data_IF_356464275309
#
_entry.id   IF_356464275309
#
_cell.length_a   1.000
_cell.length_b   1.000
_cell.length_c   1.000
_cell.angle_alpha   90.00
_cell.angle_beta   90.00
_cell.angle_gamma   90.00
#
_symmetry.space_group_name_H-M   'P 1'
#
loop_
_entity.id
_entity.type
_entity.pdbx_description
1 polymer ?
#
# COMPACT_ATOMS: atom_id res chain seq x y z
N UNK A 1 -0.91 48.32 -21.91
CA UNK A 1 0.92 49.14 -21.92
C UNK A 1 1.39 48.48 -22.02
N UNK A 2 2.45 48.99 -22.38
CA UNK A 2 3.95 48.23 -22.87
C UNK A 2 4.55 47.41 -22.06
N UNK A 3 5.42 46.25 -22.34
CA UNK A 3 5.92 45.07 -22.05
C UNK A 3 7.61 45.83 -21.96
N UNK A 4 8.11 46.05 -21.12
CA UNK A 4 9.50 46.74 -20.39
C UNK A 4 10.33 44.93 -20.45
N UNK A 5 11.64 44.66 -21.34
CA UNK A 5 12.14 43.90 -21.45
C UNK A 5 13.55 44.72 -20.41
N UNK A 6 13.96 43.27 -19.42
CA UNK A 6 14.58 43.37 -17.82
C UNK A 6 15.68 42.82 -18.93
N UNK A 7 17.04 43.29 -19.31
CA UNK A 7 18.15 43.04 -19.44
C UNK A 7 18.94 43.00 -18.33
N UNK A 8 19.49 41.40 -18.27
CA UNK A 8 20.29 41.62 -17.42
C UNK A 8 21.69 41.28 -17.68
N UNK A 9 22.88 41.66 -17.04
CA UNK A 9 24.28 42.04 -18.22
C UNK A 9 24.63 41.21 -17.83
N UNK A 10 25.33 41.16 -19.13
CA UNK A 10 26.47 40.33 -19.36
C UNK A 10 27.85 39.77 -18.83
N UNK A 11 28.06 38.71 -18.29
CA UNK A 11 29.35 38.09 -17.56
C UNK A 11 29.98 36.93 -17.82
N UNK A 12 31.22 36.66 -18.53
CA UNK A 12 31.29 35.72 -19.42
C UNK A 12 32.07 34.08 -18.47
N UNK A 13 31.01 33.66 -18.57
CA UNK A 13 31.34 31.31 -18.22
C UNK A 13 30.88 30.80 -19.21
N UNK A 14 31.88 30.45 -20.62
CA UNK A 14 31.30 29.84 -21.67
C UNK A 14 31.23 28.32 -21.07
N UNK A 15 30.31 28.13 -21.40
CA UNK A 15 30.49 26.22 -21.24
C UNK A 15 28.75 25.84 -20.84
N UNK A 16 27.99 26.44 -20.27
CA UNK A 16 26.54 26.27 -19.92
C UNK A 16 25.30 26.92 -20.07
N UNK A 17 24.92 27.58 -21.11
CA UNK A 17 24.21 28.58 -21.30
C UNK A 17 23.41 28.76 -21.93
N UNK A 18 22.31 27.49 -22.08
CA UNK A 18 20.68 27.41 -22.46
C UNK A 18 20.05 26.37 -21.67
N UNK A 19 19.92 26.54 -19.91
CA UNK A 19 18.87 25.64 -19.87
C UNK A 19 17.63 27.02 -19.64
N UNK A 20 16.93 26.22 -20.55
CA UNK A 20 15.41 27.28 -20.26
C UNK A 20 14.58 26.25 -19.90
N UNK A 21 13.79 26.63 -18.45
CA UNK A 21 12.69 26.16 -18.03
C UNK A 21 11.92 26.92 -18.46
N UNK A 22 10.60 26.19 -19.26
CA UNK A 22 9.77 26.60 -20.04
C UNK A 22 8.34 25.96 -19.04
N UNK A 23 8.33 27.36 -17.68
CA UNK A 23 6.84 27.40 -17.35
C UNK A 23 5.69 27.60 -18.34
N UNK A 24 4.84 26.48 -18.56
CA UNK A 24 3.59 26.58 -18.95
C UNK A 24 2.80 26.93 -18.53
N UNK A 25 1.98 28.23 -18.18
CA UNK A 25 1.00 28.18 -17.14
C UNK A 25 0.34 29.49 -17.33
N UNK A 26 -0.80 29.72 -17.16
CA UNK A 26 -1.50 31.11 -16.92
C UNK A 26 -0.81 31.95 -15.93
N UNK A 27 -1.17 33.00 -15.65
CA UNK A 27 -0.47 33.93 -14.51
C UNK A 27 -0.92 33.62 -13.89
N UNK A 28 -0.46 33.17 -12.60
CA UNK A 28 -1.41 32.75 -11.20
C UNK A 28 -1.46 34.15 -10.47
N UNK A 29 -2.48 34.26 -9.65
CA UNK A 29 -2.84 35.32 -8.11
C UNK A 29 -1.95 35.51 -7.50
N UNK A 30 -0.88 36.40 -8.10
CA UNK A 30 0.54 36.19 -7.21
C UNK A 30 0.18 36.58 -5.02
N UNK A 31 -1.11 36.42 -4.47
CA UNK A 31 -2.00 36.91 -3.94
C UNK A 31 -1.50 35.78 -2.84
N UNK A 32 -2.20 34.28 -3.33
CA UNK A 32 -2.04 33.02 -2.37
C UNK A 32 -0.62 32.39 -2.19
N UNK A 33 -0.80 31.88 -1.18
CA UNK A 33 0.85 31.22 -0.82
C UNK A 33 -0.27 29.44 -0.35
N UNK A 34 -1.27 29.58 0.05
CA UNK A 34 -1.57 28.04 0.17
C UNK A 34 -2.80 27.17 -0.76
N UNK A 35 -3.12 26.40 -0.92
CA UNK A 35 -4.12 25.59 -1.28
C UNK A 35 -4.12 26.43 -3.03
N UNK A 36 -2.83 26.44 -3.41
CA UNK A 36 -2.94 27.39 -5.48
C UNK A 36 -3.09 26.22 -6.54
N UNK A 37 -3.09 25.20 -5.88
CA UNK A 37 -3.11 23.69 -6.87
C UNK A 37 -4.38 22.60 -5.79
N UNK A 38 -4.96 23.23 -4.92
CA UNK A 38 -6.04 22.11 -4.50
C UNK A 38 -7.30 22.57 -5.18
N UNK A 39 -7.96 21.97 -5.86
CA UNK A 39 -9.31 22.08 -6.40
C UNK A 39 -10.32 21.75 -5.58
N UNK A 40 -10.57 20.97 -4.40
CA UNK A 40 -11.34 20.59 -3.41
C UNK A 40 -10.48 19.53 -2.48
N UNK A 41 -11.12 20.08 -1.03
CA UNK A 41 -10.80 19.29 0.20
C UNK A 41 -11.74 18.19 0.45
N UNK A 42 -12.32 16.92 0.52
CA UNK A 42 -13.31 16.25 1.05
C UNK A 42 -12.66 15.38 2.17
N UNK A 43 -13.80 15.13 3.37
CA UNK A 43 -12.98 14.21 4.19
C UNK A 43 -13.42 12.69 4.31
N UNK A 44 -12.88 12.43 4.69
CA UNK A 44 -12.76 10.63 5.09
C UNK A 44 -13.54 10.23 6.13
N UNK A 45 -15.10 9.44 6.25
CA UNK A 45 -15.42 8.88 7.17
C UNK A 45 -13.88 8.15 8.22
N UNK A 46 -14.31 8.41 9.20
CA UNK A 46 -13.10 8.07 10.18
C UNK A 46 -13.31 6.04 9.99
N UNK A 47 -11.72 5.76 10.80
CA UNK A 47 -11.47 4.51 11.03
C UNK A 47 -12.79 3.40 11.94
N UNK A 48 -12.81 4.26 13.07
CA UNK A 48 -14.00 3.94 13.47
C UNK A 48 -14.95 3.84 13.53
N UNK A 49 -15.74 4.86 12.90
CA UNK A 49 -17.38 4.55 11.91
C UNK A 49 -16.81 3.94 10.95
N UNK A 50 -16.35 3.24 10.32
CA UNK A 50 -16.22 2.27 9.53
C UNK A 50 -16.22 0.98 9.55
N UNK A 51 -15.48 1.00 10.94
CA UNK A 51 -15.21 -0.71 11.74
C UNK A 51 -16.73 -0.44 12.34
N UNK A 52 -17.27 0.31 12.84
CA UNK A 52 -18.39 0.23 13.28
C UNK A 52 -19.73 -0.18 12.41
N UNK A 53 -19.91 0.20 11.47
CA UNK A 53 -20.40 -0.24 10.42
C UNK A 53 -20.47 -2.06 9.41
N UNK A 54 -19.46 -2.19 9.56
CA UNK A 54 -18.57 -3.02 9.14
C UNK A 54 -17.64 -4.15 9.96
N UNK A 55 -18.18 -4.23 10.94
CA UNK A 55 -17.61 -4.98 12.14
C UNK A 55 -17.16 -6.49 11.94
N UNK A 56 -15.71 -6.76 12.62
CA UNK A 56 -15.18 -8.21 12.08
C UNK A 56 -15.82 -9.11 13.08
N UNK A 57 -16.45 -10.24 12.01
CA UNK A 57 -17.06 -11.47 13.21
C UNK A 57 -15.85 -12.53 13.58
N UNK A 58 -16.41 -13.14 14.20
CA UNK A 58 -15.47 -14.02 15.31
C UNK A 58 -14.59 -14.91 14.27
N UNK A 59 -15.38 -15.68 12.92
CA UNK A 59 -14.79 -16.36 12.24
C UNK A 59 -13.25 -14.95 10.91
N UNK A 60 -14.13 -14.24 10.87
CA UNK A 60 -12.94 -13.53 10.26
C UNK A 60 -11.96 -13.24 10.91
N UNK A 61 -12.14 -12.91 12.36
CA UNK A 61 -10.86 -12.38 13.21
C UNK A 61 -9.78 -13.86 13.69
N UNK A 62 -10.75 -14.70 13.86
CA UNK A 62 -9.90 -16.30 13.63
C UNK A 62 -9.20 -16.38 12.65
N UNK A 63 -9.43 -16.78 11.52
CA UNK A 63 -8.82 -16.34 10.32
C UNK A 63 -7.44 -15.55 9.80
N UNK A 64 -7.80 -14.39 10.29
CA UNK A 64 -6.68 -13.44 10.47
C UNK A 64 -5.86 -14.04 11.27
N UNK A 65 -6.06 -14.09 12.47
CA UNK A 65 -5.27 -14.76 13.66
C UNK A 65 -4.26 -15.96 13.68
N UNK A 66 -5.03 -16.40 13.07
CA UNK A 66 -4.38 -18.16 12.44
C UNK A 66 -3.49 -17.99 11.29
N UNK A 67 -3.67 -17.41 10.16
CA UNK A 67 -3.05 -16.98 9.20
C UNK A 67 -1.58 -16.36 9.26
N UNK A 68 -1.78 -15.50 10.25
CA UNK A 68 -0.48 -14.20 10.99
C UNK A 68 0.66 -15.47 11.93
N UNK A 69 -0.24 -16.40 12.63
CA UNK A 69 0.39 -16.95 13.55
C UNK A 69 1.19 -18.40 12.22
N UNK A 70 0.59 -19.00 11.34
CA UNK A 70 1.13 -19.88 10.36
C UNK A 70 2.00 -19.10 9.32
N UNK A 71 1.75 -17.92 8.75
CA UNK A 71 3.01 -16.89 8.68
C UNK A 71 4.00 -17.19 8.70
N UNK A 72 3.93 -16.37 10.40
CA UNK A 72 5.08 -16.17 11.43
C UNK A 72 6.10 -17.68 11.69
N UNK A 73 5.16 -18.59 11.36
CA UNK A 73 5.60 -19.84 11.86
C UNK A 73 6.68 -20.39 10.85
N UNK A 74 6.00 -20.22 9.31
CA UNK A 74 6.78 -20.48 8.54
C UNK A 74 8.27 -19.59 8.43
N UNK A 75 8.14 -18.32 8.69
CA UNK A 75 8.79 -17.27 8.54
C UNK A 75 10.05 -17.77 9.81
N UNK A 76 10.18 -18.26 10.89
CA UNK A 76 11.00 -18.51 11.89
C UNK A 76 11.11 -20.24 11.98
N UNK A 77 10.68 -20.99 10.70
CA UNK A 77 11.41 -22.36 10.29
C UNK A 77 10.61 -23.34 11.54
N UNK A 78 9.81 -23.06 12.25
CA UNK A 78 8.84 -23.43 12.55
C UNK A 78 7.89 -24.36 12.60
N UNK A 79 7.73 -24.21 10.88
CA UNK A 79 6.69 -24.89 9.80
C UNK A 79 7.53 -24.95 8.30
N UNK A 80 7.53 -25.95 8.01
CA UNK A 80 8.25 -25.97 7.00
C UNK A 80 7.39 -26.17 5.57
N UNK A 81 6.13 -26.25 5.74
CA UNK A 81 5.12 -25.43 4.92
C UNK A 81 5.95 -23.81 3.64
N UNK A 82 5.48 -23.93 2.93
CA UNK A 82 5.30 -23.20 1.52
C UNK A 82 4.47 -22.15 1.94
N UNK A 83 4.66 -20.48 1.59
CA UNK A 83 4.11 -19.31 2.06
C UNK A 83 4.17 -19.45 0.30
N UNK A 84 2.31 -19.16 0.17
CA UNK A 84 2.15 -18.87 -1.50
C UNK A 84 1.04 -17.59 -1.11
N UNK A 85 1.20 -16.75 -1.59
CA UNK A 85 0.50 -15.38 -1.73
C UNK A 85 -0.30 -15.42 -3.25
N UNK A 86 -1.12 -16.00 -3.80
CA UNK A 86 -1.95 -16.30 -4.94
C UNK A 86 -3.21 -15.36 -4.99
N UNK A 87 -3.35 -14.66 -6.20
CA UNK A 87 -4.43 -14.07 -6.26
C UNK A 87 -4.37 -13.07 -7.48
N UNK A 88 -5.14 -12.19 -7.70
CA UNK A 88 -5.39 -11.12 -8.96
C UNK A 88 -4.39 -10.02 -8.51
N UNK A 89 -3.94 -9.50 -9.99
CA UNK A 89 -2.86 -8.70 -10.02
C UNK A 89 -3.92 -7.27 -9.22
N UNK A 90 -4.88 -6.91 -9.07
CA UNK A 90 -5.54 -5.87 -8.15
C UNK A 90 -7.41 -6.31 -8.87
N UNK A 91 -7.71 -5.79 -7.73
CA UNK A 91 -9.30 -6.22 -7.62
C UNK A 91 -10.03 -5.20 -7.94
N UNK A 92 -11.09 -5.22 -9.19
CA UNK A 92 -11.54 -4.09 -9.88
C UNK A 92 -13.24 -4.28 -9.71
N UNK A 93 -13.37 -5.95 -9.24
CA UNK A 93 -14.58 -6.81 -8.87
C UNK A 93 -15.01 -7.55 -8.09
N UNK A 94 -15.73 -6.75 -6.79
CA UNK A 94 -15.67 -7.63 -5.58
C UNK A 94 -16.37 -8.97 -5.79
N UNK A 95 -17.64 -9.26 -6.65
CA UNK A 95 -18.48 -10.61 -6.53
C UNK A 95 -17.31 -11.89 -7.25
N UNK A 96 -16.19 -11.28 -8.88
CA UNK A 96 -15.33 -12.05 -9.12
C UNK A 96 -14.26 -12.43 -8.27
N UNK A 97 -14.01 -11.59 -7.27
CA UNK A 97 -12.52 -11.66 -6.11
C UNK A 97 -13.45 -12.99 -5.20
N UNK A 98 -14.59 -13.25 -5.03
CA UNK A 98 -15.47 -14.11 -4.18
C UNK A 98 -15.74 -15.11 -4.78
N UNK A 99 -15.50 -15.17 -6.19
CA UNK A 99 -16.04 -16.49 -6.83
C UNK A 99 -14.27 -17.11 -7.03
N UNK A 100 -13.21 -16.05 -7.03
CA UNK A 100 -11.60 -16.51 -7.46
C UNK A 100 -11.63 -17.30 -5.64
N UNK A 101 -12.17 -16.50 -4.73
CA UNK A 101 -11.93 -16.88 -3.32
C UNK A 101 -12.50 -18.14 -2.97
N UNK A 102 -13.54 -18.86 -3.39
CA UNK A 102 -13.92 -20.18 -3.01
C UNK A 102 -13.47 -21.25 -3.53
N UNK A 103 -12.81 -20.94 -5.18
CA UNK A 103 -11.77 -21.82 -5.91
C UNK A 103 -10.01 -22.13 -5.27
N UNK A 104 -10.09 -20.77 -4.40
CA UNK A 104 -8.99 -20.96 -3.88
C UNK A 104 -8.46 -21.77 -2.46
N UNK A 105 -9.85 -21.36 -1.93
CA UNK A 105 -10.14 -22.49 -0.52
C UNK A 105 -9.77 -23.94 -0.70
N UNK A 106 -10.82 -24.32 -1.88
CA UNK A 106 -10.93 -25.71 -2.22
C UNK A 106 -9.70 -26.04 -2.75
N UNK A 107 -8.49 -25.46 -3.37
CA UNK A 107 -7.75 -26.07 -3.84
C UNK A 107 -6.75 -25.71 -2.42
N UNK A 108 -6.67 -25.16 -1.17
CA UNK A 108 -5.99 -24.74 -0.36
C UNK A 108 -5.68 -25.88 1.16
N UNK A 109 -7.40 -26.26 0.34
CA UNK A 109 -7.52 -27.33 1.45
C UNK A 109 -6.97 -28.96 1.09
N UNK A 110 -6.58 -28.52 -0.16
CA UNK A 110 -5.84 -30.37 -1.12
C UNK A 110 -4.15 -29.82 -0.80
N UNK A 111 -3.57 -28.81 -0.76
CA UNK A 111 -2.11 -28.78 -0.41
C UNK A 111 -1.70 -28.41 0.92
N UNK A 112 -2.64 -27.84 1.82
CA UNK A 112 -2.27 -27.74 3.55
C UNK A 112 -1.46 -28.11 3.60
N UNK A 113 -0.76 -29.48 4.06
CA UNK A 113 0.13 -30.40 4.35
C UNK A 113 1.63 -29.58 4.00
N UNK A 114 1.58 -29.14 2.73
CA UNK A 114 2.94 -28.50 2.30
C UNK A 114 2.84 -27.29 1.78
N UNK A 115 1.82 -26.37 2.29
CA UNK A 115 1.34 -25.31 1.29
C UNK A 115 0.62 -24.42 2.03
N UNK A 116 1.02 -23.39 2.58
CA UNK A 116 0.03 -22.42 3.23
C UNK A 116 -0.52 -21.16 2.19
N UNK A 117 -1.41 -21.26 1.84
CA UNK A 117 -1.91 -20.49 0.70
C UNK A 117 -2.94 -19.15 1.76
N UNK A 118 -2.44 -18.48 0.65
CA UNK A 118 -3.02 -16.70 1.40
C UNK A 118 -3.53 -16.07 0.41
N UNK A 119 -4.87 -15.32 0.31
CA UNK A 119 -5.30 -14.91 -1.46
C UNK A 119 -4.75 -13.24 -1.33
N UNK A 120 -4.05 -12.99 -2.63
CA UNK A 120 -3.84 -11.88 -3.11
C UNK A 120 -5.32 -10.92 -3.24
N UNK A 121 -5.15 -9.89 -2.35
CA UNK A 121 -6.59 -8.89 -2.28
C UNK A 121 -5.69 -7.51 -2.45
N UNK A 122 -5.09 -7.35 -3.68
CA UNK A 122 -4.73 -5.64 -3.65
C UNK A 122 -5.45 -4.70 -4.61
N UNK A 123 -6.28 -3.67 -3.81
CA UNK A 123 -6.78 -2.49 -4.33
C UNK A 123 -6.09 -1.63 -4.91
N UNK A 124 -4.58 -1.36 -5.06
CA UNK A 124 -4.46 -0.05 -5.82
C UNK A 124 -3.52 -0.71 -6.57
N UNK A 125 -3.02 -0.05 -7.36
CA UNK A 125 -1.96 -0.23 -8.82
C UNK A 125 -1.40 0.82 -8.72
N UNK A 126 0.03 1.28 -8.31
CA UNK A 126 0.84 2.47 -8.34
C UNK A 126 1.66 2.06 -10.01
N UNK A 127 1.39 3.59 -10.38
CA UNK A 127 1.45 3.82 -12.09
C UNK A 127 2.28 5.30 -12.02
N UNK A 128 3.27 5.06 -12.72
CA UNK A 128 4.06 6.79 -12.87
C UNK A 128 3.19 7.53 -14.56
N UNK A 129 1.99 6.61 -14.77
CA UNK A 129 1.37 7.09 -15.51
C UNK A 129 0.19 7.47 -15.64
N UNK A 130 -0.78 8.26 -16.12
CA UNK A 130 -2.18 8.21 -16.01
C UNK A 130 -2.94 7.19 -16.27
N UNK A 131 -4.22 6.85 -15.44
CA UNK A 131 -5.04 5.63 -15.60
C UNK A 131 -5.40 5.13 -14.17
N UNK A 132 -6.21 4.15 -14.45
CA UNK A 132 -7.06 3.91 -12.98
C UNK A 132 -6.08 3.50 -12.14
N UNK A 133 -6.60 4.30 -10.71
CA UNK A 133 -5.76 3.88 -9.32
C UNK A 133 -5.79 3.34 -8.82
N UNK A 134 -7.06 1.88 -8.82
CA UNK A 134 -7.48 0.83 -8.21
C UNK A 134 -8.85 1.25 -7.68
N UNK A 135 -9.44 0.18 -7.01
CA UNK A 135 -10.89 -0.03 -6.58
C UNK A 135 -11.00 1.06 -5.72
N UNK A 136 -10.02 0.94 -4.33
CA UNK A 136 -9.72 2.09 -3.49
C UNK A 136 -10.14 3.53 -3.79
N UNK A 137 -9.52 3.83 -4.80
CA UNK A 137 -9.38 5.17 -5.28
C UNK A 137 -10.85 5.81 -6.51
N UNK A 138 -11.11 4.43 -7.29
CA UNK A 138 -12.15 4.88 -8.26
C UNK A 138 -12.59 3.10 -8.18
N UNK A 139 -13.90 3.03 -7.20
CA UNK A 139 -14.65 1.69 -7.31
C UNK A 139 -15.71 1.75 -8.05
N UNK A 140 -15.89 3.00 -8.69
CA UNK A 140 -16.84 2.76 -10.01
C UNK A 140 -16.05 2.68 -11.50
N UNK A 141 -15.05 2.95 -11.67
CA UNK A 141 -14.18 2.86 -12.93
C UNK A 141 -14.51 3.89 -13.49
N UNK A 142 -15.14 4.96 -13.10
CA UNK A 142 -16.08 6.52 -14.07
C UNK A 142 -15.20 7.39 -13.78
N UNK A 143 -13.56 7.60 -12.98
CA UNK A 143 -13.06 8.60 -12.73
C UNK A 143 -14.02 9.56 -11.42
N UNK A 144 -15.09 9.02 -10.62
CA UNK A 144 -15.34 10.14 -9.87
C UNK A 144 -14.67 9.87 -8.85
N UNK A 145 -13.56 8.96 -8.50
CA UNK A 145 -12.47 8.96 -7.27
C UNK A 145 -13.15 8.61 -6.28
N UNK A 146 -14.52 7.93 -5.69
CA UNK A 146 -15.34 7.79 -4.58
C UNK A 146 -14.69 6.92 -3.42
N UNK A 147 -13.12 7.69 -2.79
CA UNK A 147 -12.45 6.91 -1.47
C UNK A 147 -13.42 6.23 -0.63
N UNK A 148 -14.27 7.06 -0.14
CA UNK A 148 -14.96 6.68 1.08
C UNK A 148 -15.62 5.38 0.57
N UNK A 149 -16.97 5.23 -0.59
CA UNK A 149 -16.91 3.98 -1.43
C UNK A 149 -16.24 2.83 -1.42
N UNK A 150 -14.78 3.45 -1.92
CA UNK A 150 -13.74 2.45 -2.04
C UNK A 150 -13.20 1.68 -0.59
N UNK A 151 -13.21 2.27 0.30
CA UNK A 151 -12.71 2.22 1.69
C UNK A 151 -13.79 1.13 1.92
N UNK A 152 -15.24 1.44 1.83
CA UNK A 152 -15.93 0.49 2.02
C UNK A 152 -16.50 -0.58 1.60
N UNK A 153 -16.00 -0.58 0.01
CA UNK A 153 -15.82 -2.10 -0.92
C UNK A 153 -14.78 -2.83 -0.28
N UNK A 154 -13.65 -2.19 -0.10
CA UNK A 154 -12.15 -3.09 0.58
C UNK A 154 -12.41 -3.72 1.81
N UNK A 155 -12.88 -2.99 2.74
CA UNK A 155 -13.10 -3.91 3.75
C UNK A 155 -14.29 -4.68 3.63
N UNK A 156 -15.24 -4.69 3.25
CA UNK A 156 -16.68 -5.62 3.03
C UNK A 156 -15.92 -6.67 1.83
N UNK A 157 -14.76 -6.51 1.48
CA UNK A 157 -14.32 -7.78 0.41
C UNK A 157 -13.43 -8.55 1.53
N UNK A 158 -12.59 -7.67 1.91
CA UNK A 158 -11.52 -8.55 3.01
C UNK A 158 -12.48 -9.29 4.27
N UNK A 159 -13.68 -8.87 4.87
CA UNK A 159 -14.39 -9.37 5.92
C UNK A 159 -14.92 -10.52 5.30
N UNK A 160 -15.56 -10.68 4.34
CA UNK A 160 -16.23 -11.61 3.56
C UNK A 160 -15.61 -12.99 3.44
N UNK A 161 -14.08 -12.46 3.03
CA UNK A 161 -12.88 -13.48 2.27
C UNK A 161 -12.21 -14.65 3.67
N UNK A 162 -12.33 -13.45 4.62
CA UNK A 162 -11.70 -14.05 5.67
C UNK A 162 -13.02 -15.08 6.56
N UNK A 163 -14.28 -14.65 6.61
CA UNK A 163 -15.54 -15.38 7.42
C UNK A 163 -15.23 -16.67 6.37
N UNK A 164 -14.93 -16.32 5.32
CA UNK A 164 -14.81 -18.00 4.60
C UNK A 164 -13.60 -19.22 5.33
N UNK A 165 -12.55 -18.47 6.38
CA UNK A 165 -11.29 -19.00 6.45
C UNK A 165 -10.30 -18.98 5.83
N UNK A 166 -10.62 -17.92 4.69
CA UNK A 166 -9.09 -17.40 3.60
C UNK A 166 -8.28 -16.24 4.41
N UNK A 167 -7.19 -16.29 4.48
CA UNK A 167 -6.12 -15.21 5.17
C UNK A 167 -6.00 -14.61 3.97
N UNK A 168 -6.11 -13.04 4.10
CA UNK A 168 -6.00 -12.21 3.09
C UNK A 168 -4.20 -11.87 3.01
N UNK A 169 -3.90 -10.95 2.39
CA UNK A 169 -2.89 -10.39 1.63
C UNK A 169 -2.75 -9.26 0.66
N UNK A 170 -2.43 -8.39 1.10
CA UNK A 170 -2.43 -6.88 0.50
C UNK A 170 -1.44 -6.36 0.45
N UNK A 171 -1.18 -5.36 -0.35
CA UNK A 171 0.26 -3.98 -0.71
C UNK A 171 -0.33 -2.69 0.09
N UNK A 172 0.26 -2.36 0.78
CA UNK A 172 -0.17 -0.95 1.26
C UNK A 172 0.51 0.03 0.49
N UNK A 173 -0.03 1.12 -0.11
CA UNK A 173 0.95 2.25 -0.57
C UNK A 173 0.25 3.87 -0.06
N UNK A 174 0.08 4.04 0.94
CA UNK A 174 -0.35 5.01 1.63
C UNK A 174 -0.97 4.59 3.20
N UNK A 175 -0.11 5.43 3.40
CA UNK A 175 -0.07 5.13 5.22
C UNK A 175 -1.28 5.32 6.40
N UNK A 176 -2.47 6.20 5.21
CA UNK A 176 -3.96 6.07 6.04
C UNK A 176 -4.34 4.57 6.12
N UNK A 177 -4.10 4.42 4.70
CA UNK A 177 -5.54 2.70 4.70
C UNK A 177 -5.11 1.80 5.67
N UNK A 178 -3.93 1.87 6.18
CA UNK A 178 -4.17 0.64 7.37
C UNK A 178 -4.81 0.76 8.19
N UNK A 179 -5.56 2.14 8.82
CA UNK A 179 -6.47 2.29 9.88
C UNK A 179 -7.65 1.78 9.50
N UNK A 180 -8.12 1.28 8.24
CA UNK A 180 -9.30 1.09 7.51
C UNK A 180 -9.42 -0.42 7.57
N UNK A 181 -8.06 -1.52 7.05
CA UNK A 181 -8.16 -2.38 6.67
C UNK A 181 -7.65 -3.08 7.04
N UNK A 182 -6.33 -2.82 7.99
CA UNK A 182 -5.31 -3.59 8.33
C UNK A 182 -5.54 -5.07 9.54
N UNK A 183 -6.86 -4.51 10.25
CA UNK A 183 -7.55 -5.67 10.84
C UNK A 183 -7.76 -7.22 10.73
N UNK A 184 -8.20 -6.74 9.09
CA UNK A 184 -8.63 -7.79 8.19
C UNK A 184 -7.42 -8.57 7.15
N UNK A 185 -5.85 -8.16 7.00
CA UNK A 185 -4.97 -8.63 6.69
C UNK A 185 -4.17 -9.53 7.09
N UNK A 186 -3.71 -10.64 7.04
CA UNK A 186 -2.70 -11.40 7.32
C UNK A 186 -1.51 -11.54 6.86
N UNK A 187 -0.88 -10.85 5.70
CA UNK A 187 0.00 -10.84 5.27
C UNK A 187 0.39 -9.37 4.76
N UNK A 188 1.26 -8.10 4.58
CA UNK A 188 1.47 -7.26 3.41
C UNK A 188 2.73 -7.08 2.54
N UNK A 189 2.65 -6.47 1.62
CA UNK A 189 3.22 -5.79 0.77
C UNK A 189 4.42 -4.33 1.08
N UNK A 190 5.41 -4.26 1.41
CA UNK A 190 6.03 -2.64 0.98
C UNK A 190 6.48 -2.88 -0.63
N UNK A 191 5.82 -1.94 -1.56
CA UNK A 191 5.99 -2.53 -3.01
C UNK A 191 7.58 -1.69 -3.60
N UNK A 192 7.73 -2.23 -4.60
CA UNK A 192 9.38 -1.81 -4.89
C UNK A 192 10.02 -0.78 -5.07
N UNK A 193 8.73 0.52 -5.06
CA UNK A 193 8.77 1.90 -5.43
C UNK A 193 8.55 2.29 -4.15
N UNK A 194 8.13 1.86 -2.82
CA UNK A 194 7.88 2.69 -1.79
C UNK A 194 9.11 1.64 -0.70
N UNK A 195 9.79 0.72 -1.11
CA UNK A 195 10.73 -0.07 0.16
C UNK A 195 11.39 1.08 0.31
N UNK A 196 12.02 1.90 -0.49
CA UNK A 196 13.18 2.85 -0.11
C UNK A 196 12.90 4.46 0.84
N UNK A 197 11.25 4.41 0.74
CA UNK A 197 10.09 5.07 1.90
C UNK A 197 10.48 5.75 2.86
N UNK A 198 11.05 6.26 3.86
CA UNK A 198 10.88 6.36 5.24
C UNK A 198 9.55 5.86 5.74
N UNK A 199 8.58 6.86 5.42
CA UNK A 199 7.31 6.49 5.36
C UNK A 199 6.86 5.77 5.51
N UNK A 200 7.16 4.79 4.55
CA UNK A 200 6.51 3.07 4.34
C UNK A 200 7.06 2.05 5.28
N UNK A 201 8.68 2.35 5.26
CA UNK A 201 9.48 1.66 6.56
C UNK A 201 8.36 1.78 7.66
N UNK A 202 8.49 3.32 8.49
CA UNK A 202 7.80 3.53 9.41
C UNK A 202 6.28 2.81 9.86
N UNK A 203 5.44 3.31 8.64
CA UNK A 203 4.45 2.53 8.64
C UNK A 203 4.77 0.88 9.06
N UNK A 204 5.36 0.07 7.98
CA UNK A 204 5.77 -1.19 8.00
C UNK A 204 6.21 -2.25 9.92
N UNK A 205 6.65 -0.66 10.57
CA UNK A 205 6.96 -1.15 11.53
C UNK A 205 6.34 -1.05 12.64
N UNK A 206 4.95 -0.77 12.57
CA UNK A 206 3.37 -0.49 13.53
C UNK A 206 2.50 -1.58 12.30
N UNK A 207 2.65 -2.18 11.58
CA UNK A 207 1.94 -3.52 10.76
C UNK A 207 1.66 -4.38 11.72
N UNK A 208 0.44 -5.03 12.05
CA UNK A 208 0.62 -6.19 12.82
C UNK A 208 0.53 -7.33 12.22
N UNK A 209 0.87 -7.75 11.12
CA UNK A 209 0.87 -8.73 10.14
C UNK A 209 2.34 -8.73 9.96
N UNK A 210 3.26 -9.64 9.18
CA UNK A 210 4.41 -10.12 8.57
C UNK A 210 4.53 -9.27 7.40
N UNK A 211 5.60 -8.76 7.11
CA UNK A 211 5.44 -7.81 5.82
C UNK A 211 6.62 -8.14 4.79
N UNK A 212 6.36 -8.36 3.25
CA UNK A 212 7.56 -8.77 2.48
C UNK A 212 7.85 -7.51 1.78
N UNK A 213 8.64 -7.25 1.98
CA UNK A 213 9.92 -5.80 1.75
C UNK A 213 10.05 -6.30 0.31
N UNK A 214 9.97 -5.50 -1.31
CA UNK A 214 9.87 -6.33 -2.88
C UNK A 214 11.52 -5.64 -2.86
N UNK A 215 12.76 -6.32 -3.66
CA UNK A 215 13.58 -5.41 -4.14
C UNK A 215 13.40 -4.26 -5.11
N UNK A 216 14.50 -3.51 -4.96
CA UNK A 216 14.44 -2.26 -5.69
C UNK A 216 13.99 -2.52 -7.42
N UNK A 217 13.26 -1.89 -7.97
CA UNK A 217 12.76 -2.16 -9.44
C UNK A 217 14.41 -2.00 -10.34
N UNK A 218 15.53 -2.04 -10.09
CA UNK A 218 16.63 -1.92 -10.63
C UNK A 218 17.16 -3.67 -10.18
N UNK A 219 16.71 -4.41 -8.89
CA UNK A 219 17.17 -5.48 -9.27
C UNK A 219 17.85 -5.61 -7.41
N UNK A 220 18.11 -4.19 -7.04
CA UNK A 220 18.79 -4.36 -5.72
C UNK A 220 18.25 -4.77 -4.08
N UNK A 221 19.00 -6.00 -3.73
CA UNK A 221 18.16 -6.40 -2.46
C UNK A 221 18.66 -5.12 -1.48
N UNK A 222 19.64 -4.92 -1.54
CA UNK A 222 20.04 -3.98 -0.05
C UNK A 222 18.93 -3.21 0.32
N UNK A 223 18.51 -2.42 -0.53
CA UNK A 223 17.12 -1.55 -0.67
C UNK A 223 16.19 -2.23 0.62
N UNK A 224 15.88 -3.29 0.12
CA UNK A 224 14.69 -4.63 0.88
C UNK A 224 15.28 -4.54 2.10
N UNK A 225 16.71 -4.89 2.03
CA UNK A 225 17.46 -5.46 3.69
C UNK A 225 17.32 -4.23 4.47
N UNK A 226 17.74 -2.83 4.05
CA UNK A 226 17.79 -1.60 5.18
C UNK A 226 16.27 -1.52 4.95
N UNK A 227 15.20 -1.60 4.66
CA UNK A 227 13.79 -1.16 5.05
C UNK A 227 13.97 -2.49 5.93
N UNK A 228 13.91 -3.30 6.17
CA UNK A 228 13.96 -4.72 7.52
C UNK A 228 14.35 -4.41 8.56
N UNK A 229 15.81 -3.71 8.08
CA UNK A 229 16.49 -3.45 9.38
C UNK A 229 15.52 -1.76 10.10
N UNK A 230 15.18 -1.25 9.49
CA UNK A 230 14.42 -0.30 9.55
C UNK A 230 13.23 -0.33 10.44
N UNK A 231 12.28 -1.33 10.06
CA UNK A 231 11.34 -1.50 10.32
C UNK A 231 10.94 -2.44 11.26
N UNK A 232 12.43 -3.24 11.90
CA UNK A 232 12.18 -4.14 12.63
C UNK A 232 12.21 -2.84 13.76
N UNK A 233 13.14 -2.02 14.11
CA UNK A 233 12.83 -0.68 15.34
C UNK A 233 11.79 -0.33 15.74
N UNK A 234 11.95 0.06 16.27
CA UNK A 234 10.23 1.62 17.38
C UNK A 234 10.86 2.24 16.37
N UNK A 235 9.73 3.24 15.64
CA UNK A 235 9.48 4.40 15.15
C UNK A 235 8.48 5.16 15.61
N UNK A 236 8.52 6.54 15.10
CA UNK A 236 7.88 7.88 15.63
C UNK A 236 7.59 8.39 14.18
N UNK A 237 6.25 8.58 13.56
CA UNK A 237 6.06 9.14 12.40
C UNK A 237 4.33 9.95 12.56
N UNK A 238 4.28 10.97 11.50
CA UNK A 238 3.23 11.16 11.27
C UNK A 238 1.81 10.15 10.98
N UNK A 239 0.85 9.97 11.17
CA UNK A 239 -0.61 9.08 10.78
C UNK A 239 -1.54 10.04 11.04
N UNK A 240 -2.66 9.14 11.06
CA UNK A 240 -4.30 9.07 11.63
C UNK A 240 -4.54 8.11 12.92
N UNK A 241 -5.56 9.21 13.66
CA UNK A 241 -6.19 7.78 14.80
C UNK A 241 -7.15 7.60 14.27
N UNK A 242 -8.23 6.51 14.93
CA UNK A 242 -8.95 5.66 14.86
C UNK A 242 -10.31 6.65 14.45
N UNK A 243 -9.92 8.49 15.20
CA UNK A 243 -11.14 9.52 14.42
C UNK A 243 -10.62 9.91 13.42
N UNK A 244 -9.68 9.67 12.69
CA UNK A 244 -9.23 10.03 11.59
C UNK A 244 -8.26 11.64 11.65
N UNK A 245 -8.12 11.54 13.10
CA UNK A 245 -7.19 12.87 13.16
C UNK A 245 -5.65 12.94 13.36
N UNK A 246 -5.03 13.80 12.46
CA UNK A 246 -3.80 13.74 12.34
C UNK A 246 -3.09 13.46 13.64
N UNK A 247 -2.24 12.58 13.76
CA UNK A 247 -1.41 12.11 15.29
C UNK A 247 0.01 11.86 15.08
N UNK A 248 0.21 11.56 16.37
CA UNK A 248 1.92 10.71 16.33
C UNK A 248 1.79 9.60 16.42
N UNK A 249 2.52 8.85 15.66
CA UNK A 249 2.57 7.37 15.80
C UNK A 249 3.72 7.08 16.38
N UNK A 250 3.64 5.83 17.76
CA UNK A 250 4.67 5.26 18.14
C UNK A 250 5.04 4.03 17.78
N UNK A 251 5.40 3.43 17.26
CA UNK A 251 5.81 1.44 17.18
C UNK A 251 6.44 0.74 17.98
N UNK A 252 6.52 -0.10 18.11
CA UNK A 252 7.45 -1.11 18.60
C UNK A 252 8.87 -1.64 17.65
N UNK A 253 8.14 -1.27 16.34
CA UNK A 253 8.88 -2.44 15.69
C UNK A 253 8.38 -3.71 14.91
N UNK A 254 8.39 -4.35 13.94
CA UNK A 254 7.56 -5.46 13.13
C UNK A 254 9.17 -6.58 13.56
N UNK A 255 9.22 -7.67 14.11
CA UNK A 255 9.75 -8.60 13.91
C UNK A 255 9.81 -9.44 12.75
N UNK A 256 8.71 -9.54 12.17
CA UNK A 256 8.35 -10.61 10.97
C UNK A 256 8.46 -9.85 9.43
N UNK A 257 9.68 -9.20 9.22
CA UNK A 257 9.93 -8.79 7.82
C UNK A 257 11.18 -9.72 6.99
N UNK A 258 10.27 -9.96 5.80
CA UNK A 258 11.16 -11.02 4.87
C UNK A 258 11.26 -10.21 3.36
N UNK A 259 12.24 -10.62 2.69
CA UNK A 259 12.78 -10.31 1.06
C UNK A 259 11.25 -10.84 0.06
N UNK A 260 10.87 -10.00 -0.34
CA UNK A 260 10.42 -10.50 -1.89
C UNK A 260 11.08 -10.29 -3.27
N UNK A 261 11.77 -11.30 -3.59
CA UNK A 261 12.56 -11.28 -4.61
C UNK A 261 11.23 -11.31 -6.09
N UNK A 262 11.77 -10.18 -7.05
CA UNK A 262 10.75 -10.40 -7.71
C UNK A 262 11.47 -9.55 -9.30
N UNK A 263 13.00 -10.33 -9.13
CA UNK A 263 14.06 -9.69 -10.22
C UNK A 263 14.19 -8.06 -10.60
N UNK A 264 14.72 -7.23 -11.62
CA UNK A 264 14.76 -6.65 -12.19
C UNK A 264 15.45 -5.95 -13.42
N UNK A 265 15.66 -4.94 -13.71
CA UNK A 265 15.82 -4.47 -15.09
C UNK A 265 17.15 -5.24 -15.75
N UNK A 266 18.08 -6.30 -15.22
CA UNK A 266 18.77 -7.31 -15.84
C UNK A 266 18.08 -8.36 -15.60
N UNK A 267 16.74 -8.91 -15.12
CA UNK A 267 16.21 -9.32 -15.91
C UNK A 267 15.46 -10.79 -14.48
N UNK A 268 15.44 -12.07 -14.44
CA UNK A 268 15.09 -13.12 -13.27
C UNK A 268 15.76 -12.74 -12.30
N UNK A 269 15.26 -12.73 -10.91
CA UNK A 269 16.18 -13.36 -9.47
C UNK A 269 15.33 -13.97 -8.75
N UNK A 270 14.47 -15.36 -9.86
CA UNK A 270 13.85 -16.68 -8.67
C UNK A 270 14.66 -17.38 -8.13
#
# INVERSE_FOLDING_TARGET
MSYSKLKLPSHPLAGFSDFRIYIYGEIMNDQETLDVNIQEVGALISPSKLGDQIPNSSNATKAVLEGRVDIQNILTSEDDRLLVIAGPCSVHNTDEALDYSKKLIELSEKVKDKILVVMRVYFEKPRTTVGWKGMLYDPNLNDTFDINLGLKKARELLLKINESGMPTATEFLDPIVPQYIADLVSWAAIGARTTESQTHRQMASGLSMPVGFKNGTDGRAQTAVDALIAARAPQSFLGIDHDGKSSVIHTKGNPYGHLVLRGGNQGPKF
#
